data_IF_249260335597
#
_entry.id   IF_249260335597
#
_cell.length_a   1.000
_cell.length_b   1.000
_cell.length_c   1.000
_cell.angle_alpha   90.00
_cell.angle_beta   90.00
_cell.angle_gamma   90.00
#
_symmetry.space_group_name_H-M   'P 1'
#
loop_
_entity.id
_entity.type
_entity.pdbx_description
1 polymer ?
#
# COMPACT_ATOMS: atom_id res chain seq x y z
N UNK A 1 14.98 -12.70 -10.78
CA UNK A 1 14.39 -11.31 -12.26
C UNK A 1 15.93 -10.87 -12.38
N UNK A 2 15.37 -10.49 -13.75
CA UNK A 2 16.71 -9.40 -14.70
C UNK A 2 16.48 -8.42 -14.96
N UNK A 3 17.61 -7.84 -15.48
CA UNK A 3 17.45 -6.11 -16.18
C UNK A 3 15.97 -5.83 -16.63
N UNK A 4 15.46 -6.59 -17.46
CA UNK A 4 14.47 -6.51 -18.32
C UNK A 4 13.18 -6.62 -17.60
N UNK A 5 13.14 -7.19 -16.30
CA UNK A 5 11.83 -7.17 -15.37
C UNK A 5 11.69 -6.10 -14.79
N UNK A 6 13.32 -5.29 -14.00
CA UNK A 6 12.95 -4.15 -13.48
C UNK A 6 13.10 -2.96 -14.55
N UNK A 7 13.13 -2.71 -15.98
CA UNK A 7 12.86 -2.11 -16.94
C UNK A 7 11.21 -1.97 -16.35
N UNK A 8 11.45 -3.32 -16.95
CA UNK A 8 9.50 -3.37 -17.24
C UNK A 8 8.54 -2.99 -16.00
N UNK A 9 8.81 -3.61 -15.07
CA UNK A 9 8.12 -3.05 -13.66
C UNK A 9 8.32 -1.49 -13.27
N UNK A 10 9.62 -0.77 -13.83
CA UNK A 10 9.50 0.59 -13.42
C UNK A 10 9.32 1.31 -14.06
N UNK A 11 8.77 0.98 -15.81
CA UNK A 11 7.58 1.38 -16.57
C UNK A 11 6.39 1.51 -16.33
N UNK A 12 5.79 0.25 -15.74
CA UNK A 12 4.54 -0.48 -15.18
C UNK A 12 4.38 1.22 -14.38
N UNK A 13 4.70 1.36 -13.29
CA UNK A 13 4.89 2.10 -12.13
C UNK A 13 4.70 3.85 -12.23
N UNK A 14 5.85 4.01 -13.52
CA UNK A 14 5.48 5.58 -14.26
C UNK A 14 4.42 6.00 -15.10
N UNK A 15 4.05 4.89 -15.47
CA UNK A 15 3.33 4.99 -17.00
C UNK A 15 1.56 4.95 -16.22
N UNK A 16 2.24 3.80 -15.06
CA UNK A 16 0.58 3.78 -14.07
C UNK A 16 -0.35 2.75 -15.14
N UNK A 17 0.09 1.83 -15.77
CA UNK A 17 -0.53 0.95 -17.16
C UNK A 17 0.07 -0.47 -17.41
N UNK A 18 -0.83 -1.48 -17.38
CA UNK A 18 -0.22 -2.79 -18.07
C UNK A 18 0.14 -3.04 -19.21
N UNK A 19 -0.62 -1.64 -20.01
CA UNK A 19 -0.75 -2.17 -21.55
C UNK A 19 0.64 -2.39 -22.21
N UNK A 20 0.87 -3.84 -23.04
CA UNK A 20 1.92 -4.20 -23.44
C UNK A 20 2.26 -3.11 -24.85
N UNK A 21 1.50 -2.58 -25.35
CA UNK A 21 1.59 -1.69 -26.51
C UNK A 21 2.58 -0.42 -25.83
N UNK A 22 1.83 0.29 -24.70
CA UNK A 22 2.54 1.59 -24.48
C UNK A 22 3.89 1.66 -23.69
N UNK A 23 4.14 0.23 -23.20
CA UNK A 23 5.19 -0.41 -22.24
C UNK A 23 6.06 -0.85 -23.51
N UNK A 24 5.76 -1.23 -24.24
CA UNK A 24 6.81 -1.11 -25.60
C UNK A 24 7.28 0.01 -26.35
N UNK A 25 6.44 0.54 -25.84
CA UNK A 25 7.18 2.40 -26.72
C UNK A 25 7.75 2.88 -25.43
N UNK A 26 7.56 2.66 -24.36
CA UNK A 26 8.75 2.97 -23.39
C UNK A 26 10.19 2.53 -23.26
N UNK A 27 9.90 0.84 -23.16
CA UNK A 27 10.95 0.22 -22.73
C UNK A 27 11.76 -0.46 -23.86
N UNK A 28 11.12 -0.12 -25.37
CA UNK A 28 11.88 -0.93 -26.65
C UNK A 28 11.50 -2.59 -26.70
N UNK A 29 10.85 -3.20 -25.42
CA UNK A 29 10.91 -4.89 -25.25
C UNK A 29 9.83 -5.23 -26.13
N UNK A 30 9.77 -6.11 -27.05
CA UNK A 30 8.97 -6.72 -28.07
C UNK A 30 7.37 -7.05 -27.19
N UNK A 31 6.39 -6.36 -27.71
CA UNK A 31 5.46 -6.88 -27.09
C UNK A 31 4.98 -8.19 -26.75
N UNK A 32 5.44 -9.21 -27.43
CA UNK A 32 5.37 -10.79 -27.04
C UNK A 32 6.29 -11.13 -26.24
N UNK A 33 7.57 -10.80 -25.59
CA UNK A 33 8.31 -10.63 -24.79
C UNK A 33 7.79 -10.07 -23.50
N UNK A 34 6.81 -8.63 -23.93
CA UNK A 34 6.10 -8.15 -22.31
C UNK A 34 5.22 -9.32 -21.78
N UNK A 35 4.37 -9.87 -23.04
CA UNK A 35 3.34 -10.60 -22.72
C UNK A 35 3.63 -11.98 -21.45
N UNK A 36 5.12 -12.15 -22.19
CA UNK A 36 5.76 -13.29 -21.26
C UNK A 36 6.04 -12.54 -20.07
N UNK A 37 6.85 -11.82 -19.87
CA UNK A 37 7.28 -11.50 -18.52
C UNK A 37 6.54 -11.25 -17.48
N UNK A 38 5.45 -10.13 -18.31
CA UNK A 38 3.93 -9.96 -17.24
C UNK A 38 3.40 -11.14 -16.79
N UNK A 39 3.41 -12.34 -17.30
CA UNK A 39 2.35 -13.86 -17.23
C UNK A 39 3.75 -14.39 -16.23
N UNK A 40 5.05 -14.39 -15.85
CA UNK A 40 6.22 -14.91 -15.05
C UNK A 40 6.10 -14.31 -13.61
N UNK A 41 6.31 -12.91 -13.90
CA UNK A 41 6.10 -12.09 -12.75
C UNK A 41 4.71 -12.52 -11.83
N UNK A 42 3.69 -12.43 -12.53
CA UNK A 42 2.29 -12.95 -11.84
C UNK A 42 2.95 -14.07 -11.29
N UNK A 43 2.89 -15.27 -12.00
CA UNK A 43 3.38 -16.61 -11.47
C UNK A 43 4.40 -16.38 -10.34
N UNK A 44 5.23 -15.94 -10.53
CA UNK A 44 6.52 -15.25 -9.22
C UNK A 44 5.90 -15.10 -8.01
N UNK A 45 4.55 -14.19 -8.60
CA UNK A 45 4.00 -13.15 -6.91
C UNK A 45 4.90 -11.71 -7.36
N UNK A 46 5.37 -11.40 -7.85
CA UNK A 46 6.04 -10.37 -7.95
C UNK A 46 4.79 -9.26 -8.34
N UNK A 47 4.22 -9.54 -9.16
CA UNK A 47 2.85 -8.78 -9.61
C UNK A 47 1.74 -9.26 -9.24
N UNK A 48 0.93 -8.97 -8.19
CA UNK A 48 -0.60 -9.65 -7.45
C UNK A 48 -1.36 -9.35 -8.08
N UNK A 49 -1.84 -8.43 -8.36
CA UNK A 49 -2.95 -8.08 -9.56
C UNK A 49 -3.11 -6.81 -10.40
N UNK A 50 -4.25 -6.96 -10.92
CA UNK A 50 -4.80 -6.13 -12.26
C UNK A 50 -5.86 -5.34 -11.97
N UNK A 51 -5.67 -4.52 -10.23
CA UNK A 51 -6.85 -4.03 -10.16
C UNK A 51 -6.34 -2.66 -10.58
N UNK A 52 -7.58 -1.67 -10.69
CA UNK A 52 -7.97 -0.83 -10.77
C UNK A 52 -7.65 0.04 -9.79
N UNK A 53 -6.91 1.66 -10.20
CA UNK A 53 -6.37 2.93 -9.15
C UNK A 53 -7.96 3.43 -9.63
N UNK A 54 -8.40 3.37 -7.97
CA UNK A 54 -10.04 4.10 -7.80
C UNK A 54 -9.85 5.47 -7.03
N UNK A 55 -10.04 6.91 -7.57
CA UNK A 55 -10.46 7.79 -6.80
C UNK A 55 -10.81 7.62 -5.75
N UNK A 56 -10.64 7.62 -3.99
CA UNK A 56 -11.08 7.80 -2.76
C UNK A 56 -12.03 9.57 -2.89
N UNK A 57 -11.39 9.80 -3.09
CA UNK A 57 -12.45 11.74 -3.04
C UNK A 57 -13.28 11.62 -3.82
N UNK A 58 -12.98 11.14 -4.86
CA UNK A 58 -14.36 11.30 -5.99
C UNK A 58 -15.07 10.24 -5.47
N UNK A 59 -14.98 9.36 -4.55
CA UNK A 59 -15.99 7.97 -3.99
C UNK A 59 -16.72 9.08 -2.81
N UNK A 60 -15.98 10.55 -2.18
CA UNK A 60 -16.41 10.50 -0.89
C UNK A 60 -15.95 9.80 0.39
N UNK A 61 -14.71 9.08 -0.07
CA UNK A 61 -14.11 8.68 1.23
C UNK A 61 -13.08 9.23 1.36
N UNK A 62 -12.49 10.56 1.27
CA UNK A 62 -11.26 11.04 1.18
C UNK A 62 -10.91 11.61 2.54
N UNK A 63 -11.36 11.23 3.72
CA UNK A 63 -10.84 11.65 4.98
C UNK A 63 -9.71 10.58 5.46
N UNK A 64 -8.52 10.65 5.01
CA UNK A 64 -7.62 9.76 5.90
C UNK A 64 -7.18 10.25 7.23
N UNK A 65 -6.87 9.04 8.06
CA UNK A 65 -6.78 9.68 9.58
C UNK A 65 -5.82 8.12 9.79
N UNK A 66 -4.74 8.75 10.42
CA UNK A 66 -3.77 7.67 11.00
C UNK A 66 -3.54 7.49 12.84
N UNK A 67 -3.93 6.72 13.02
CA UNK A 67 -4.19 6.22 14.11
C UNK A 67 -2.67 5.65 15.00
N UNK A 68 -2.29 5.79 16.01
CA UNK A 68 -1.11 5.03 17.08
C UNK A 68 -1.72 4.92 17.60
N UNK A 69 -1.83 3.38 17.90
CA UNK A 69 -2.20 2.16 18.74
C UNK A 69 -1.06 1.86 20.23
N UNK A 70 -1.60 2.53 21.15
CA UNK A 70 -0.59 1.66 22.17
C UNK A 70 -1.27 0.58 22.88
N UNK A 71 -1.15 -0.63 22.98
CA UNK A 71 -1.31 -1.59 23.52
C UNK A 71 -0.72 -2.75 24.50
N UNK A 72 -1.20 -2.94 25.01
CA UNK A 72 -1.10 -3.96 26.16
C UNK A 72 -2.05 -5.46 25.66
N UNK A 73 -1.43 -6.10 25.01
CA UNK A 73 -2.34 -7.47 24.04
C UNK A 73 -1.77 -8.63 24.66
N UNK A 74 -2.49 -9.76 24.73
CA UNK A 74 -2.20 -10.94 24.79
C UNK A 74 -2.16 -11.74 23.83
N UNK A 75 -1.27 -12.83 23.31
CA UNK A 75 -1.11 -13.23 22.11
C UNK A 75 -0.22 -13.00 21.16
N UNK A 76 -0.43 -13.29 19.54
CA UNK A 76 0.00 -12.65 18.54
C UNK A 76 0.08 -11.24 18.48
N UNK A 77 0.72 -10.43 17.49
CA UNK A 77 0.67 -9.48 17.13
C UNK A 77 -0.14 -9.12 15.55
N UNK A 78 -0.03 -10.78 15.35
CA UNK A 78 -0.60 -10.57 14.12
C UNK A 78 -2.03 -11.05 14.43
N UNK A 79 -2.76 -11.42 15.82
CA UNK A 79 -4.02 -11.51 15.74
C UNK A 79 -5.14 -10.54 16.53
N UNK A 80 -3.97 -9.51 17.11
CA UNK A 80 -4.12 -8.45 17.89
C UNK A 80 -4.26 -7.42 16.29
N UNK A 81 -3.78 -7.21 15.27
CA UNK A 81 -3.74 -6.72 14.31
C UNK A 81 -5.01 -6.94 13.44
N UNK A 82 -5.29 -8.40 13.24
CA UNK A 82 -6.61 -8.53 12.28
C UNK A 82 -7.91 -8.22 12.93
N UNK A 83 -7.69 -8.03 14.63
CA UNK A 83 -8.70 -7.22 15.21
C UNK A 83 -9.01 -5.86 14.81
N UNK A 84 -7.92 -4.69 14.61
CA UNK A 84 -7.92 -3.79 14.03
C UNK A 84 -7.93 -3.98 12.95
N UNK A 85 -8.00 -4.53 12.15
CA UNK A 85 -8.82 -4.26 10.46
C UNK A 85 -9.73 -4.89 10.67
N UNK A 86 -10.80 -5.22 11.51
CA UNK A 86 -12.08 -5.31 11.49
C UNK A 86 -13.06 -4.32 11.71
N UNK A 87 -12.10 -3.21 12.18
CA UNK A 87 -12.72 -1.84 12.15
C UNK A 87 -12.79 -1.28 10.76
N UNK A 88 -14.35 -0.96 10.54
CA UNK A 88 -14.92 0.02 9.28
C UNK A 88 -13.41 1.01 8.30
N UNK A 89 -13.78 1.12 8.01
CA UNK A 89 -12.64 2.10 7.07
C UNK A 89 -11.16 2.11 7.47
N UNK A 90 -10.54 0.79 8.07
CA UNK A 90 -9.47 0.62 8.28
C UNK A 90 -8.64 -0.21 6.96
N UNK A 91 -7.98 0.34 6.51
CA UNK A 91 -7.42 0.15 4.98
C UNK A 91 -5.80 -0.83 5.22
N UNK A 92 -5.24 -0.13 6.48
CA UNK A 92 -3.68 -0.56 6.28
C UNK A 92 -3.48 -0.81 8.30
N UNK A 93 -2.62 -1.69 8.92
CA UNK A 93 -2.58 -1.41 9.78
C UNK A 93 -1.07 -2.10 9.69
N UNK A 94 0.36 -1.08 10.80
CA UNK A 94 1.62 -1.77 10.80
C UNK A 94 1.77 -1.89 12.38
N UNK A 95 2.17 -2.88 12.18
CA UNK A 95 3.16 -3.55 13.65
C UNK A 95 4.83 -2.15 13.51
N UNK A 96 5.00 -1.79 14.91
CA UNK A 96 6.08 -0.71 15.02
C UNK A 96 6.98 -1.33 16.19
N UNK A 97 8.33 -0.99 16.15
CA UNK A 97 8.75 -1.05 17.26
C UNK A 97 9.44 0.31 17.41
N UNK A 98 8.89 0.71 18.71
CA UNK A 98 9.63 2.07 19.59
C UNK A 98 8.07 2.04 20.41
N UNK A 99 7.49 3.47 20.74
CA UNK A 99 6.85 4.12 21.67
C UNK A 99 5.27 3.51 21.48
N UNK A 100 5.17 3.05 20.01
CA UNK A 100 3.93 2.87 19.72
C UNK A 100 4.10 1.41 18.97
N UNK A 101 3.01 0.27 19.30
CA UNK A 101 2.55 -0.70 19.06
C UNK A 101 2.18 -0.59 17.83
N UNK A 102 0.96 -0.37 17.07
CA UNK A 102 0.54 -0.01 15.50
C UNK A 102 0.48 1.14 15.17
N UNK A 103 0.23 1.39 13.86
CA UNK A 103 -0.29 2.83 13.59
C UNK A 103 -0.91 1.82 12.13
N UNK A 104 -2.21 2.67 12.31
CA UNK A 104 -3.03 2.20 11.63
C UNK A 104 -3.45 3.23 10.20
N UNK A 105 -3.50 2.83 9.38
CA UNK A 105 -4.95 4.03 8.37
C UNK A 105 -6.12 3.71 8.12
N UNK A 106 -6.67 4.77 8.09
CA UNK A 106 -8.29 4.70 7.48
C UNK A 106 -8.54 5.50 6.83
N UNK A 107 -9.47 5.38 5.70
CA UNK A 107 -10.32 5.90 4.43
C UNK A 107 -11.66 6.23 4.60
N UNK A 108 -12.18 7.54 5.36
CA UNK A 108 -13.77 7.58 5.63
C UNK A 108 -14.31 8.95 5.24
N UNK A 109 -15.99 8.97 5.37
CA UNK A 109 -16.16 9.75 4.52
C UNK A 109 -16.92 11.05 5.07
N UNK A 110 -16.09 10.97 6.75
CA UNK A 110 -16.36 12.65 7.27
C UNK A 110 -16.62 12.17 8.73
N UNK A 111 -16.68 13.47 9.65
CA UNK A 111 -16.46 13.47 11.08
C UNK A 111 -17.38 12.20 11.97
N UNK A 112 -18.31 11.73 11.17
CA UNK A 112 -19.47 10.58 12.29
C UNK A 112 -18.98 9.38 11.71
N UNK A 113 -18.49 9.31 10.65
CA UNK A 113 -17.32 7.51 10.75
C UNK A 113 -16.13 7.76 11.37
N UNK A 114 -15.49 9.10 11.55
CA UNK A 114 -13.95 9.15 12.61
C UNK A 114 -14.63 8.96 13.94
N UNK A 115 -15.34 9.20 14.47
CA UNK A 115 -16.04 9.13 15.78
C UNK A 115 -16.24 7.70 15.92
N UNK A 116 -16.77 7.45 15.03
CA UNK A 116 -16.87 5.59 15.63
C UNK A 116 -16.34 4.79 15.29
N UNK A 117 -15.04 5.19 14.29
CA UNK A 117 -13.83 4.59 14.13
C UNK A 117 -13.51 4.45 15.77
N UNK A 118 -12.94 5.89 16.41
CA UNK A 118 -12.73 5.91 17.63
C UNK A 118 -12.96 5.02 18.58
N UNK A 119 -14.26 4.92 18.78
CA UNK A 119 -15.44 4.11 20.06
C UNK A 119 -15.15 3.13 19.76
N UNK A 120 -15.04 2.39 18.12
CA UNK A 120 -14.32 0.79 18.03
C UNK A 120 -13.00 0.75 18.59
N UNK A 121 -12.13 1.21 18.12
CA UNK A 121 -10.87 0.82 18.73
C UNK A 121 -10.89 0.67 20.85
N UNK A 122 -11.76 2.03 21.45
CA UNK A 122 -11.70 1.23 22.40
C UNK A 122 -12.25 0.30 22.87
N UNK A 123 -12.78 -0.18 22.09
CA UNK A 123 -13.80 -1.34 22.32
C UNK A 123 -12.89 -2.36 22.93
N UNK A 124 -11.79 -2.57 21.78
CA UNK A 124 -11.16 -3.53 21.46
C UNK A 124 -10.37 -3.92 22.72
N UNK A 125 -10.33 -5.13 22.93
CA UNK A 125 -9.97 -5.66 24.49
C UNK A 125 -8.07 -5.55 24.33
N UNK A 126 -7.22 -5.17 24.63
CA UNK A 126 -5.95 -4.83 24.80
C UNK A 126 -5.02 -3.56 24.21
N UNK A 127 -6.16 -2.78 23.61
CA UNK A 127 -6.13 -0.96 22.96
C UNK A 127 -6.21 -0.42 24.62
N UNK A 128 -4.70 0.40 24.88
CA UNK A 128 -4.79 1.26 25.83
C UNK A 128 -4.93 2.94 25.87
N UNK A 129 -4.54 3.40 24.54
CA UNK A 129 -4.67 4.45 24.19
C UNK A 129 -4.68 4.91 22.50
N UNK A 130 -5.61 5.26 21.94
CA UNK A 130 -5.13 5.53 20.56
C UNK A 130 -4.84 7.33 20.12
N UNK A 131 -4.39 7.75 19.45
CA UNK A 131 -3.42 9.08 19.31
C UNK A 131 -4.17 9.42 17.72
N UNK A 132 -5.21 9.78 17.27
CA UNK A 132 -4.96 9.65 16.14
C UNK A 132 -5.00 11.07 15.25
N UNK A 133 -4.28 11.30 14.35
CA UNK A 133 -3.83 12.23 13.29
C UNK A 133 -4.42 12.37 12.01
N UNK A 134 -4.99 13.60 11.57
CA UNK A 134 -6.03 13.79 10.48
C UNK A 134 -5.43 14.58 9.45
N UNK A 135 -5.35 13.49 8.27
CA UNK A 135 -4.54 14.06 7.26
C UNK A 135 -5.56 15.28 6.72
N UNK A 136 -5.08 16.33 6.31
CA UNK A 136 -5.51 17.18 6.03
C UNK A 136 -5.67 17.70 4.13
N UNK A 137 -4.13 17.16 4.03
CA UNK A 137 -4.35 16.75 2.27
C UNK A 137 -2.63 15.87 1.88
N UNK A 138 -3.43 15.03 1.35
CA UNK A 138 -2.31 14.17 0.32
C UNK A 138 -1.32 14.90 -0.18
N UNK A 139 -0.17 15.54 0.12
CA UNK A 139 0.33 16.48 -1.09
C UNK A 139 0.97 15.95 -2.20
N UNK A 140 1.73 14.32 -1.87
CA UNK A 140 1.77 13.21 -3.56
C UNK A 140 1.82 12.07 -2.34
N UNK A 141 1.16 11.02 -3.15
CA UNK A 141 1.73 9.85 -3.15
C UNK A 141 2.34 9.06 -3.77
N UNK A 142 3.36 8.10 -4.31
CA UNK A 142 4.17 7.84 -5.04
C UNK A 142 4.50 6.27 -5.12
N UNK A 143 4.46 5.58 -5.91
CA UNK A 143 4.15 4.36 -6.17
C UNK A 143 5.79 4.14 -5.69
N UNK A 144 6.39 2.73 -5.17
CA UNK A 144 7.85 2.78 -4.47
C UNK A 144 9.03 2.98 -5.79
N UNK A 145 8.91 2.41 -7.04
CA UNK A 145 9.46 2.20 -7.94
C UNK A 145 9.48 3.80 -9.03
N UNK A 146 8.68 4.53 -8.73
CA UNK A 146 8.62 5.69 -9.13
C UNK A 146 10.15 6.36 -8.15
N UNK A 147 10.23 6.52 -6.68
CA UNK A 147 10.83 7.18 -6.20
C UNK A 147 12.36 7.02 -6.55
N UNK A 148 12.22 5.56 -6.49
CA UNK A 148 14.08 5.08 -7.40
C UNK A 148 14.34 5.63 -8.86
N UNK A 149 15.59 5.37 -8.97
CA UNK A 149 16.30 5.61 -10.10
C UNK A 149 16.64 4.15 -11.06
N UNK A 150 16.37 4.11 -11.96
CA UNK A 150 16.82 3.08 -12.56
C UNK A 150 17.96 2.25 -12.34
N UNK A 151 19.15 2.87 -12.61
CA UNK A 151 20.26 2.42 -12.01
C UNK A 151 20.65 1.83 -10.40
N UNK A 152 19.80 2.33 -9.50
CA UNK A 152 19.71 2.10 -8.23
C UNK A 152 19.10 1.04 -8.12
N UNK A 153 17.91 0.67 -9.13
CA UNK A 153 16.95 -0.44 -8.46
C UNK A 153 17.76 -1.67 -9.70
N UNK A 154 18.49 -1.47 -10.22
CA UNK A 154 19.07 -2.46 -11.50
C UNK A 154 20.58 -3.02 -10.52
N UNK A 155 21.06 -2.01 -9.57
CA UNK A 155 22.40 -2.47 -8.85
C UNK A 155 21.60 -3.22 -7.82
N UNK A 156 20.44 -2.78 -6.85
CA UNK A 156 19.83 -3.53 -5.31
C UNK A 156 19.46 -4.60 -5.85
N UNK A 157 19.13 -4.89 -6.89
CA UNK A 157 17.83 -6.21 -7.18
C UNK A 157 17.72 -6.68 -8.17
N UNK A 158 19.25 -7.09 -9.24
CA UNK A 158 19.26 -7.72 -10.50
C UNK A 158 20.51 -8.67 -10.10
N UNK A 159 20.72 -9.67 -9.37
CA UNK A 159 21.86 -10.43 -9.09
C UNK A 159 23.12 -10.82 -9.92
N UNK A 160 23.74 -10.46 -9.91
CA UNK A 160 24.96 -10.81 -10.72
C UNK A 160 25.16 -12.50 -11.36
#
# INVERSE_FOLDING_TARGET
MDERDIRLLKAISELETGSPEQLHEETGIPVSTIHYRLNNLREEGVIENDRYDIDLEELGLGVTVLVQVHADYQGSYEEFADRLLTVEGVTNVYFTMGETDFIVVARLSGSEMVERLIAEFEQIEGVERTDSTFVISAIEERDALQSYELETLLEELVDD
#
